data_IF_380498124317
#
_entry.id   IF_380498124317
#
_cell.length_a   1.000
_cell.length_b   1.000
_cell.length_c   1.000
_cell.angle_alpha   90.00
_cell.angle_beta   90.00
_cell.angle_gamma   90.00
#
_symmetry.space_group_name_H-M   'P 1'
#
loop_
_entity.id
_entity.type
_entity.pdbx_description
1 polymer ?
2 water ?
#
# COMPACT_ATOMS: atom_id res chain seq x y z
N UNK A 4 18.12 19.48 -1.84
CA UNK A 4 16.84 21.67 -1.67
C UNK A 4 16.50 19.82 -1.61
N UNK A 5 16.72 19.57 -2.89
CA UNK A 5 16.64 18.19 -3.41
C UNK A 5 15.87 18.31 -4.73
N UNK A 6 16.36 17.45 -5.64
CA UNK A 6 15.66 17.49 -6.93
C UNK A 6 14.89 16.20 -6.96
N UNK A 7 14.40 15.72 -5.77
CA UNK A 7 13.65 14.48 -5.83
C UNK A 7 12.47 14.64 -6.74
N UNK A 8 12.29 13.59 -7.51
CA UNK A 8 11.24 13.63 -8.50
C UNK A 8 9.87 13.79 -7.83
N UNK A 9 8.89 14.36 -8.57
CA UNK A 9 7.52 14.39 -8.01
C UNK A 9 7.01 13.04 -7.58
N UNK A 10 7.21 12.02 -8.45
CA UNK A 10 6.73 10.69 -8.09
C UNK A 10 7.35 10.21 -6.76
N UNK A 11 8.70 10.33 -6.65
CA UNK A 11 9.30 9.88 -5.38
C UNK A 11 8.85 10.69 -4.19
N UNK A 12 8.58 11.97 -4.36
CA UNK A 12 8.04 12.77 -3.25
C UNK A 12 6.69 12.20 -2.82
N UNK A 13 5.80 11.90 -3.80
CA UNK A 13 4.51 11.33 -3.47
C UNK A 13 4.63 9.99 -2.74
N UNK A 14 5.62 9.20 -3.15
CA UNK A 14 5.84 7.94 -2.44
C UNK A 14 6.38 8.15 -1.01
N UNK A 15 7.20 9.19 -0.87
CA UNK A 15 7.70 9.58 0.44
C UNK A 15 6.65 10.04 1.42
N UNK A 16 5.50 10.48 0.90
CA UNK A 16 4.40 11.01 1.69
C UNK A 16 3.12 10.31 1.32
N UNK A 17 3.21 8.99 1.14
CA UNK A 17 2.10 8.26 0.60
C UNK A 17 0.81 8.38 1.39
N UNK A 18 0.88 8.33 2.73
CA UNK A 18 -0.37 8.42 3.50
C UNK A 18 -1.09 9.75 3.28
N UNK A 19 -0.31 10.82 3.08
CA UNK A 19 -0.98 12.11 2.78
C UNK A 19 -1.60 12.10 1.40
N UNK A 20 -0.97 11.41 0.42
CA UNK A 20 -1.62 11.25 -0.89
C UNK A 20 -2.98 10.57 -0.71
N UNK A 21 -3.00 9.49 0.11
CA UNK A 21 -4.29 8.85 0.36
C UNK A 21 -5.32 9.79 0.97
N UNK A 22 -4.90 10.61 1.94
CA UNK A 22 -5.78 11.62 2.55
C UNK A 22 -6.38 12.54 1.51
N UNK A 23 -5.53 13.01 0.56
CA UNK A 23 -6.00 13.88 -0.48
C UNK A 23 -7.02 13.17 -1.37
N UNK A 24 -6.72 11.93 -1.71
CA UNK A 24 -7.68 11.14 -2.48
C UNK A 24 -9.03 11.04 -1.77
N UNK A 25 -8.94 10.65 -0.47
CA UNK A 25 -10.17 10.45 0.30
C UNK A 25 -11.02 11.71 0.34
N UNK A 26 -10.39 12.88 0.46
CA UNK A 26 -11.12 14.15 0.50
C UNK A 26 -11.81 14.41 -0.84
N UNK A 27 -11.39 13.72 -1.92
CA UNK A 27 -12.05 13.76 -3.20
C UNK A 27 -13.02 12.60 -3.38
N UNK A 28 -13.30 11.87 -2.30
CA UNK A 28 -14.22 10.71 -2.29
C UNK A 28 -13.73 9.61 -3.23
N UNK A 29 -12.40 9.44 -3.34
CA UNK A 29 -11.83 8.33 -4.08
C UNK A 29 -10.76 7.64 -3.21
N UNK A 30 -10.28 6.54 -3.71
CA UNK A 30 -9.17 5.77 -3.12
C UNK A 30 -8.17 5.42 -4.17
N UNK A 31 -6.90 5.36 -3.83
CA UNK A 31 -5.82 5.08 -4.75
C UNK A 31 -4.89 4.02 -4.18
N UNK A 32 -4.45 3.13 -5.05
CA UNK A 32 -3.45 2.08 -4.74
C UNK A 32 -2.06 2.57 -5.14
N UNK A 33 -1.07 2.39 -4.29
CA UNK A 33 0.28 2.86 -4.57
C UNK A 33 0.84 2.22 -5.82
N UNK A 34 0.63 0.94 -6.05
CA UNK A 34 1.27 0.29 -7.18
C UNK A 34 0.68 0.82 -8.49
N UNK A 35 -0.63 1.12 -8.51
CA UNK A 35 -1.29 1.67 -9.69
C UNK A 35 -0.87 3.11 -9.92
N UNK A 36 -0.77 3.89 -8.83
CA UNK A 36 -0.26 5.23 -8.88
C UNK A 36 1.06 5.25 -9.67
N UNK A 37 1.95 4.35 -9.29
CA UNK A 37 3.27 4.25 -9.92
C UNK A 37 3.13 3.85 -11.38
N UNK A 38 2.39 2.78 -11.64
CA UNK A 38 2.27 2.29 -13.01
C UNK A 38 1.65 3.35 -13.91
N UNK A 39 0.61 4.00 -13.48
CA UNK A 39 -0.02 5.03 -14.33
C UNK A 39 0.94 6.17 -14.58
N UNK A 40 1.59 6.65 -13.51
CA UNK A 40 2.52 7.77 -13.66
C UNK A 40 3.67 7.46 -14.62
N UNK A 41 4.27 6.26 -14.44
CA UNK A 41 5.53 5.95 -15.07
C UNK A 41 5.39 5.22 -16.40
N UNK A 42 4.39 4.36 -16.55
CA UNK A 42 4.24 3.49 -17.69
C UNK A 42 3.10 3.97 -18.57
N UNK A 43 1.91 4.24 -18.03
CA UNK A 43 0.74 4.46 -18.93
C UNK A 43 0.68 5.90 -19.37
N UNK A 44 0.69 6.87 -18.50
CA UNK A 44 0.46 8.25 -18.91
C UNK A 44 1.50 8.81 -19.85
N UNK A 45 2.79 8.43 -19.74
CA UNK A 45 3.76 8.93 -20.76
C UNK A 45 3.39 8.46 -22.17
N UNK A 46 2.73 7.29 -22.30
CA UNK A 46 2.40 6.82 -23.66
C UNK A 46 1.32 7.63 -24.32
N UNK A 47 0.60 8.47 -23.58
CA UNK A 47 -0.40 9.36 -24.19
C UNK A 47 0.25 10.42 -25.08
N UNK A 48 1.52 10.72 -24.90
CA UNK A 48 2.23 11.72 -25.65
C UNK A 48 1.61 13.10 -25.48
N UNK A 49 1.19 13.38 -24.24
CA UNK A 49 0.65 14.66 -23.83
C UNK A 49 1.53 15.35 -22.83
N UNK A 50 2.82 14.96 -22.74
CA UNK A 50 3.72 15.74 -21.89
C UNK A 50 3.82 15.25 -20.45
N UNK A 51 3.24 14.08 -20.10
CA UNK A 51 3.29 13.62 -18.71
C UNK A 51 4.65 12.97 -18.45
N UNK A 52 5.51 13.53 -17.60
CA UNK A 52 6.83 12.92 -17.36
C UNK A 52 6.67 11.60 -16.60
N UNK A 53 7.56 10.65 -16.94
CA UNK A 53 7.56 9.37 -16.26
C UNK A 53 7.67 9.48 -14.75
N UNK A 54 8.42 10.47 -14.26
CA UNK A 54 8.59 10.67 -12.85
C UNK A 54 7.65 11.72 -12.27
N UNK A 55 6.56 11.99 -13.01
CA UNK A 55 5.50 12.85 -12.49
C UNK A 55 5.78 14.33 -12.63
N UNK A 56 4.73 15.09 -12.27
CA UNK A 56 4.77 16.53 -12.27
C UNK A 56 3.67 17.08 -11.39
N UNK A 57 3.88 18.27 -10.85
CA UNK A 57 2.83 19.00 -10.14
C UNK A 57 2.28 20.14 -10.99
N UNK A 58 2.67 20.19 -12.25
CA UNK A 58 2.23 21.27 -13.13
C UNK A 58 0.78 21.05 -13.53
N UNK A 59 -0.07 22.03 -13.27
CA UNK A 59 -1.50 21.89 -13.39
C UNK A 59 -1.83 21.70 -14.88
N UNK A 60 -1.17 22.36 -15.80
CA UNK A 60 -1.45 22.22 -17.21
C UNK A 60 -1.19 20.80 -17.69
N UNK A 61 -0.09 20.19 -17.26
CA UNK A 61 0.22 18.85 -17.65
C UNK A 61 -0.79 17.86 -17.03
N UNK A 62 -1.13 18.07 -15.76
CA UNK A 62 -2.18 17.26 -15.14
C UNK A 62 -3.46 17.33 -15.96
N UNK A 63 -3.84 18.51 -16.40
CA UNK A 63 -5.09 18.69 -17.16
C UNK A 63 -5.00 17.92 -18.47
N UNK A 64 -3.82 17.87 -19.13
CA UNK A 64 -3.71 17.11 -20.37
C UNK A 64 -4.05 15.65 -20.16
N UNK A 65 -3.47 15.06 -19.10
CA UNK A 65 -3.78 13.68 -18.78
C UNK A 65 -5.24 13.53 -18.43
N UNK A 66 -5.77 14.45 -17.63
CA UNK A 66 -7.16 14.38 -17.23
C UNK A 66 -8.08 14.31 -18.45
N UNK A 67 -7.87 15.13 -19.46
CA UNK A 67 -8.70 15.09 -20.68
C UNK A 67 -8.59 13.76 -21.36
N UNK A 68 -7.40 13.18 -21.45
CA UNK A 68 -7.29 11.83 -22.05
C UNK A 68 -8.11 10.85 -21.24
N UNK A 69 -7.88 10.82 -19.91
CA UNK A 69 -8.51 9.85 -19.02
C UNK A 69 -10.01 9.94 -19.09
N UNK A 70 -10.55 11.14 -19.14
CA UNK A 70 -11.99 11.41 -19.14
C UNK A 70 -12.62 11.35 -20.53
N UNK A 71 -11.87 10.99 -21.55
CA UNK A 71 -12.46 10.93 -22.89
C UNK A 71 -13.51 9.81 -22.92
N UNK A 72 -14.48 9.89 -23.84
CA UNK A 72 -15.55 8.88 -23.92
C UNK A 72 -15.07 7.52 -24.45
N UNK A 73 -15.70 6.45 -23.93
CA UNK A 73 -15.26 5.09 -24.36
C UNK A 73 -15.25 5.11 -25.87
N UNK A 74 -14.31 4.41 -26.52
CA UNK A 74 -13.22 3.61 -25.98
C UNK A 74 -11.91 4.37 -25.82
N UNK A 75 -12.00 5.67 -25.77
CA UNK A 75 -10.84 6.60 -25.83
C UNK A 75 -10.25 6.96 -24.49
N UNK A 76 -11.05 6.71 -23.45
CA UNK A 76 -10.72 7.09 -22.09
C UNK A 76 -10.33 5.95 -21.20
N UNK A 77 -10.16 6.22 -19.92
CA UNK A 77 -9.57 5.29 -18.97
C UNK A 77 -10.26 5.40 -17.63
N UNK A 78 -11.46 4.82 -17.50
CA UNK A 78 -12.22 4.99 -16.25
C UNK A 78 -11.44 4.60 -15.01
N UNK A 79 -10.66 3.51 -15.13
CA UNK A 79 -9.88 2.97 -14.03
C UNK A 79 -8.84 3.99 -13.48
N UNK A 80 -8.46 4.95 -14.32
CA UNK A 80 -7.43 5.91 -14.04
C UNK A 80 -8.00 7.20 -13.44
N UNK A 81 -9.33 7.35 -13.46
CA UNK A 81 -9.96 8.56 -12.94
C UNK A 81 -9.55 8.93 -11.54
N UNK A 82 -9.61 8.01 -10.56
CA UNK A 82 -9.27 8.40 -9.19
C UNK A 82 -7.86 8.93 -9.10
N UNK A 83 -6.97 8.37 -9.92
CA UNK A 83 -5.53 8.68 -9.89
C UNK A 83 -5.29 10.09 -10.40
N UNK A 84 -5.83 10.44 -11.59
CA UNK A 84 -5.61 11.77 -12.07
C UNK A 84 -6.33 12.82 -11.23
N UNK A 85 -7.54 12.48 -10.70
CA UNK A 85 -8.26 13.36 -9.80
C UNK A 85 -7.41 13.68 -8.58
N UNK A 86 -6.70 12.70 -8.04
CA UNK A 86 -5.85 12.90 -6.89
C UNK A 86 -4.62 13.73 -7.19
N UNK A 87 -3.91 13.45 -8.32
CA UNK A 87 -2.83 14.34 -8.71
C UNK A 87 -3.34 15.78 -8.82
N UNK A 88 -4.49 15.95 -9.48
CA UNK A 88 -5.04 17.28 -9.64
C UNK A 88 -5.28 17.96 -8.28
N UNK A 89 -5.91 17.25 -7.36
CA UNK A 89 -6.21 17.83 -6.04
C UNK A 89 -4.94 18.13 -5.29
N UNK A 90 -3.97 17.26 -5.40
CA UNK A 90 -2.65 17.49 -4.83
C UNK A 90 -2.01 18.79 -5.28
N UNK A 91 -2.10 19.04 -6.58
CA UNK A 91 -1.55 20.26 -7.16
C UNK A 91 -2.35 21.50 -6.89
N UNK A 92 -3.67 21.38 -6.84
CA UNK A 92 -4.57 22.53 -6.76
C UNK A 92 -4.66 23.00 -5.34
N UNK A 93 -4.51 22.18 -4.33
CA UNK A 93 -4.70 22.48 -2.91
C UNK A 93 -3.64 21.71 -2.13
N UNK A 94 -2.39 22.13 -2.38
CA UNK A 94 -1.33 21.20 -1.99
C UNK A 94 -1.01 21.27 -0.53
N UNK A 95 -0.46 20.19 -0.02
CA UNK A 95 0.05 20.22 1.35
C UNK A 95 1.50 20.70 1.31
N UNK A 96 2.02 21.04 2.49
CA UNK A 96 3.28 21.80 2.53
C UNK A 96 4.43 21.07 1.90
N UNK A 97 4.30 19.76 1.73
CA UNK A 97 5.46 19.04 1.18
C UNK A 97 5.54 19.10 -0.34
N UNK A 98 4.56 19.46 -1.13
CA UNK A 98 4.30 20.08 -2.37
C UNK A 98 3.54 19.54 -3.52
N UNK B 7 -22.66 -19.56 0.15
CA UNK B 7 -21.44 -18.79 0.50
C UNK B 7 -22.03 -17.50 1.02
N UNK B 8 -21.20 -16.53 1.41
CA UNK B 8 -21.82 -15.24 1.75
C UNK B 8 -21.61 -14.30 0.61
N UNK B 9 -22.33 -13.17 0.58
CA UNK B 9 -22.06 -12.17 -0.48
C UNK B 9 -20.63 -11.74 -0.46
N UNK B 10 -20.08 -11.46 0.72
CA UNK B 10 -18.69 -11.05 0.78
C UNK B 10 -17.75 -12.12 0.21
N UNK B 11 -17.94 -13.37 0.62
CA UNK B 11 -17.07 -14.43 0.07
C UNK B 11 -17.16 -14.54 -1.43
N UNK B 12 -18.36 -14.39 -1.98
CA UNK B 12 -18.55 -14.42 -3.44
C UNK B 12 -17.73 -13.30 -4.08
N UNK B 13 -17.85 -12.10 -3.49
CA UNK B 13 -17.12 -10.98 -4.10
C UNK B 13 -15.60 -11.20 -4.09
N UNK B 14 -15.13 -11.83 -2.98
CA UNK B 14 -13.70 -12.10 -2.90
C UNK B 14 -13.26 -13.19 -3.92
N UNK B 15 -14.16 -14.12 -4.22
CA UNK B 15 -13.94 -15.19 -5.17
C UNK B 15 -13.92 -14.73 -6.62
N UNK B 16 -14.41 -13.52 -6.86
CA UNK B 16 -14.51 -12.94 -8.19
C UNK B 16 -13.97 -11.53 -8.19
N UNK B 17 -12.84 -11.38 -7.48
CA UNK B 17 -12.34 -10.06 -7.20
C UNK B 17 -11.99 -9.23 -8.41
N UNK B 18 -11.37 -9.87 -9.43
CA UNK B 18 -11.02 -9.08 -10.60
C UNK B 18 -12.30 -8.50 -11.24
N UNK B 19 -13.41 -9.24 -11.20
CA UNK B 19 -14.66 -8.72 -11.75
C UNK B 19 -15.23 -7.59 -10.90
N UNK B 20 -15.08 -7.68 -9.57
CA UNK B 20 -15.45 -6.56 -8.69
C UNK B 20 -14.66 -5.33 -9.10
N UNK B 21 -13.35 -5.49 -9.36
CA UNK B 21 -12.55 -4.37 -9.81
C UNK B 21 -13.07 -3.80 -11.11
N UNK B 22 -13.45 -4.68 -12.05
CA UNK B 22 -13.96 -4.26 -13.35
C UNK B 22 -15.23 -3.43 -13.16
N UNK B 23 -16.12 -3.87 -12.26
CA UNK B 23 -17.33 -3.13 -11.94
C UNK B 23 -17.03 -1.77 -11.34
N UNK B 24 -16.06 -1.71 -10.41
CA UNK B 24 -15.63 -0.44 -9.86
C UNK B 24 -15.10 0.49 -10.94
N UNK B 25 -14.19 -0.05 -11.78
CA UNK B 25 -13.60 0.77 -12.83
C UNK B 25 -14.67 1.36 -13.74
N UNK B 26 -15.72 0.56 -14.02
CA UNK B 26 -16.79 1.08 -14.87
C UNK B 26 -17.57 2.21 -14.22
N UNK B 27 -17.49 2.35 -12.89
CA UNK B 27 -17.96 3.49 -12.16
C UNK B 27 -16.94 4.57 -11.94
N UNK B 28 -15.79 4.48 -12.61
CA UNK B 28 -14.69 5.46 -12.52
C UNK B 28 -14.13 5.51 -11.12
N UNK B 29 -14.10 4.39 -10.40
CA UNK B 29 -13.46 4.30 -9.10
C UNK B 29 -12.58 3.06 -9.06
N UNK B 30 -11.77 2.99 -8.01
CA UNK B 30 -10.92 1.84 -7.71
C UNK B 30 -11.17 1.39 -6.28
N UNK B 31 -11.07 0.13 -5.99
CA UNK B 31 -11.28 -0.42 -4.67
C UNK B 31 -10.14 -1.37 -4.32
N UNK B 32 -9.73 -1.30 -3.05
CA UNK B 32 -8.73 -2.20 -2.44
C UNK B 32 -9.44 -3.34 -1.73
N UNK B 33 -8.96 -4.55 -1.90
CA UNK B 33 -9.58 -5.70 -1.27
C UNK B 33 -9.60 -5.56 0.20
N UNK B 34 -8.50 -5.09 0.80
CA UNK B 34 -8.45 -5.02 2.27
C UNK B 34 -9.51 -4.10 2.82
N UNK B 35 -9.74 -2.97 2.17
CA UNK B 35 -10.77 -2.02 2.60
C UNK B 35 -12.15 -2.49 2.29
N UNK B 36 -12.32 -3.18 1.16
CA UNK B 36 -13.60 -3.79 0.87
C UNK B 36 -14.00 -4.68 2.04
N UNK B 37 -13.06 -5.54 2.49
CA UNK B 37 -13.35 -6.42 3.60
C UNK B 37 -13.61 -5.65 4.89
N UNK B 38 -12.74 -4.74 5.26
CA UNK B 38 -12.89 -4.04 6.54
C UNK B 38 -14.14 -3.15 6.58
N UNK B 39 -14.44 -2.44 5.51
CA UNK B 39 -15.65 -1.62 5.54
C UNK B 39 -16.91 -2.51 5.64
N UNK B 40 -16.96 -3.59 4.87
CA UNK B 40 -18.11 -4.48 4.90
C UNK B 40 -18.27 -5.05 6.30
N UNK B 41 -17.16 -5.53 6.88
CA UNK B 41 -17.19 -6.42 7.99
C UNK B 41 -17.08 -5.71 9.35
N UNK B 42 -16.46 -4.58 9.41
CA UNK B 42 -16.14 -3.88 10.64
C UNK B 42 -16.85 -2.55 10.71
N UNK B 43 -16.70 -1.68 9.70
CA UNK B 43 -17.18 -0.31 9.81
C UNK B 43 -18.69 -0.20 9.58
N UNK B 44 -19.18 -0.69 8.45
CA UNK B 44 -20.58 -0.50 8.12
C UNK B 44 -21.55 -1.09 9.13
N UNK B 45 -21.27 -2.22 9.72
CA UNK B 45 -22.19 -2.72 10.73
C UNK B 45 -22.39 -1.78 11.90
N UNK B 46 -21.40 -0.97 12.20
CA UNK B 46 -21.45 -0.05 13.37
C UNK B 46 -22.40 1.09 13.10
N UNK B 47 -22.89 1.34 11.89
CA UNK B 47 -23.75 2.47 11.55
C UNK B 47 -25.18 2.32 12.08
N UNK B 48 -25.58 1.17 12.55
CA UNK B 48 -26.97 0.97 13.02
C UNK B 48 -27.95 1.18 11.89
N UNK B 49 -27.62 0.74 10.67
CA UNK B 49 -28.57 0.86 9.57
C UNK B 49 -28.87 -0.47 8.89
N UNK B 50 -28.54 -1.57 9.53
CA UNK B 50 -28.89 -2.85 8.98
C UNK B 50 -27.89 -3.59 8.17
N UNK B 51 -26.64 -3.09 8.13
CA UNK B 51 -25.68 -3.71 7.21
C UNK B 51 -25.17 -5.02 7.77
N UNK B 52 -25.29 -6.12 7.05
CA UNK B 52 -24.80 -7.42 7.54
C UNK B 52 -23.29 -7.49 7.27
N UNK B 53 -22.51 -7.98 8.28
CA UNK B 53 -21.04 -7.98 8.15
C UNK B 53 -20.53 -8.89 7.06
N UNK B 54 -21.33 -9.87 6.64
CA UNK B 54 -20.97 -10.72 5.56
C UNK B 54 -21.48 -10.20 4.21
N UNK B 55 -21.91 -8.95 4.17
CA UNK B 55 -22.34 -8.34 2.93
C UNK B 55 -23.74 -8.70 2.49
N UNK B 56 -24.20 -8.01 1.48
CA UNK B 56 -25.52 -8.25 0.87
C UNK B 56 -25.55 -7.70 -0.54
N UNK B 57 -26.37 -8.33 -1.38
CA UNK B 57 -26.67 -7.82 -2.68
C UNK B 57 -28.02 -7.09 -2.68
N UNK B 58 -28.67 -6.96 -1.55
CA UNK B 58 -29.97 -6.28 -1.50
C UNK B 58 -29.80 -4.77 -1.64
N UNK B 59 -30.51 -4.18 -2.57
CA UNK B 59 -30.35 -2.76 -2.86
C UNK B 59 -30.82 -1.88 -1.74
N UNK B 60 -31.87 -2.23 -0.99
CA UNK B 60 -32.35 -1.43 0.10
C UNK B 60 -31.32 -1.34 1.23
N UNK B 61 -30.67 -2.45 1.57
CA UNK B 61 -29.61 -2.42 2.58
C UNK B 61 -28.43 -1.60 2.08
N UNK B 62 -28.06 -1.77 0.84
CA UNK B 62 -26.97 -0.99 0.28
C UNK B 62 -27.27 0.50 0.37
N UNK B 63 -28.51 0.88 0.04
CA UNK B 63 -28.90 2.29 0.14
C UNK B 63 -28.77 2.85 1.54
N UNK B 64 -29.11 2.04 2.57
CA UNK B 64 -28.96 2.50 3.93
C UNK B 64 -27.52 2.93 4.23
N UNK B 65 -26.58 2.08 3.84
CA UNK B 65 -25.16 2.45 4.07
C UNK B 65 -24.77 3.64 3.19
N UNK B 66 -25.23 3.65 1.92
CA UNK B 66 -24.89 4.75 1.03
C UNK B 66 -25.25 6.08 1.64
N UNK B 67 -26.47 6.22 2.19
CA UNK B 67 -26.87 7.48 2.78
C UNK B 67 -25.95 7.86 3.93
N UNK B 68 -25.55 6.92 4.77
CA UNK B 68 -24.63 7.24 5.87
C UNK B 68 -23.29 7.71 5.27
N UNK B 69 -22.74 6.95 4.33
CA UNK B 69 -21.44 7.27 3.74
C UNK B 69 -21.41 8.63 3.09
N UNK B 70 -22.50 9.02 2.40
CA UNK B 70 -22.57 10.26 1.68
C UNK B 70 -23.06 11.44 2.55
N UNK B 71 -23.27 11.22 3.86
CA UNK B 71 -23.70 12.32 4.74
C UNK B 71 -22.60 13.40 4.82
N UNK B 72 -23.00 14.64 5.06
CA UNK B 72 -22.00 15.74 5.14
C UNK B 72 -21.10 15.66 6.33
N UNK B 73 -19.86 16.17 6.21
CA UNK B 73 -18.89 16.03 7.33
C UNK B 73 -19.46 16.67 8.56
N UNK B 74 -19.22 16.18 9.76
CA UNK B 74 -18.50 14.99 10.19
C UNK B 74 -19.28 13.70 10.24
N UNK B 75 -20.43 13.66 9.56
CA UNK B 75 -21.39 12.59 9.60
C UNK B 75 -21.16 11.49 8.57
N UNK B 76 -20.35 11.71 7.57
CA UNK B 76 -20.13 10.80 6.47
C UNK B 76 -18.73 10.28 6.38
N UNK B 77 -18.45 9.61 5.26
CA UNK B 77 -17.23 8.83 5.11
C UNK B 77 -16.74 8.91 3.65
N UNK B 78 -16.07 9.98 3.26
CA UNK B 78 -15.65 10.16 1.86
C UNK B 78 -14.78 9.01 1.35
N UNK B 79 -13.93 8.47 2.22
CA UNK B 79 -13.05 7.35 1.89
C UNK B 79 -13.78 6.10 1.52
N UNK B 80 -15.03 5.96 1.98
CA UNK B 80 -15.83 4.76 1.76
C UNK B 80 -16.74 4.89 0.52
N UNK B 81 -16.80 6.05 -0.09
CA UNK B 81 -17.64 6.27 -1.28
C UNK B 81 -17.38 5.26 -2.36
N UNK B 82 -16.12 5.03 -2.80
CA UNK B 82 -15.95 4.11 -3.93
C UNK B 82 -16.50 2.73 -3.62
N UNK B 83 -16.38 2.34 -2.34
CA UNK B 83 -16.75 0.98 -1.91
C UNK B 83 -18.24 0.82 -2.01
N UNK B 84 -19.02 1.74 -1.40
CA UNK B 84 -20.48 1.59 -1.45
C UNK B 84 -21.02 1.77 -2.85
N UNK B 85 -20.39 2.66 -3.65
CA UNK B 85 -20.80 2.83 -5.03
C UNK B 85 -20.61 1.55 -5.83
N UNK B 86 -19.53 0.81 -5.53
CA UNK B 86 -19.29 -0.46 -6.23
C UNK B 86 -20.22 -1.55 -5.79
N UNK B 87 -20.51 -1.69 -4.47
CA UNK B 87 -21.54 -2.62 -4.07
C UNK B 87 -22.86 -2.32 -4.75
N UNK B 88 -23.22 -1.03 -4.82
CA UNK B 88 -24.46 -0.64 -5.45
C UNK B 88 -24.47 -1.04 -6.93
N UNK B 89 -23.39 -0.76 -7.65
CA UNK B 89 -23.33 -1.09 -9.06
C UNK B 89 -23.42 -2.59 -9.27
N UNK B 90 -22.74 -3.33 -8.44
CA UNK B 90 -22.78 -4.79 -8.48
C UNK B 90 -24.22 -5.28 -8.34
N UNK B 91 -24.95 -4.68 -7.41
CA UNK B 91 -26.31 -5.08 -7.13
C UNK B 91 -27.29 -4.70 -8.19
N UNK B 92 -27.07 -3.56 -8.83
CA UNK B 92 -27.95 -3.02 -9.85
C UNK B 92 -27.81 -3.75 -11.18
N UNK B 93 -26.57 -4.02 -11.54
CA UNK B 93 -26.28 -4.67 -12.83
C UNK B 93 -25.28 -5.79 -12.62
N UNK B 94 -25.78 -6.83 -11.98
CA UNK B 94 -24.88 -7.89 -11.52
C UNK B 94 -24.37 -8.83 -12.60
N UNK B 95 -23.14 -9.29 -12.43
CA UNK B 95 -22.63 -10.32 -13.29
C UNK B 95 -23.19 -11.67 -12.85
N UNK B 96 -22.90 -12.66 -13.68
CA UNK B 96 -23.62 -13.94 -13.47
C UNK B 96 -23.37 -14.53 -12.11
N UNK B 97 -22.19 -14.23 -11.59
CA UNK B 97 -21.81 -14.93 -10.36
C UNK B 97 -22.52 -14.42 -9.14
N UNK B 98 -23.20 -13.27 -9.24
CA UNK B 98 -23.97 -12.87 -8.05
C UNK B 98 -25.27 -13.63 -7.94
N UNK B 99 -25.40 -14.20 -6.76
CA UNK B 99 -26.33 -15.20 -6.28
C UNK B 99 -25.90 -16.57 -6.80
N UNK C 6 -16.20 -4.74 15.67
CA UNK C 6 -15.62 -6.07 15.82
C UNK C 6 -14.18 -6.06 15.27
N UNK C 7 -13.18 -5.99 16.14
CA UNK C 7 -11.76 -6.09 15.71
C UNK C 7 -11.38 -7.53 15.60
N UNK C 8 -10.67 -7.89 14.55
CA UNK C 8 -10.41 -9.29 14.26
C UNK C 8 -8.90 -9.53 14.17
N UNK C 9 -8.46 -10.80 14.20
CA UNK C 9 -7.02 -11.05 13.98
C UNK C 9 -6.55 -10.45 12.68
N UNK C 10 -7.31 -10.56 11.62
CA UNK C 10 -6.95 -9.96 10.35
C UNK C 10 -6.74 -8.46 10.53
N UNK C 11 -7.74 -7.77 11.06
CA UNK C 11 -7.61 -6.31 11.11
C UNK C 11 -6.45 -5.90 12.03
N UNK C 12 -6.18 -6.66 13.10
CA UNK C 12 -5.05 -6.38 13.97
C UNK C 12 -3.72 -6.46 13.21
N UNK C 13 -3.55 -7.53 12.45
CA UNK C 13 -2.32 -7.69 11.68
C UNK C 13 -2.20 -6.58 10.63
N UNK C 14 -3.28 -6.16 10.02
CA UNK C 14 -3.21 -5.02 9.09
C UNK C 14 -2.87 -3.71 9.77
N UNK C 15 -3.34 -3.50 10.98
CA UNK C 15 -3.04 -2.33 11.76
C UNK C 15 -1.64 -2.32 12.36
N UNK C 16 -0.93 -3.42 12.31
CA UNK C 16 0.47 -3.48 12.73
C UNK C 16 1.32 -4.08 11.64
N UNK C 17 1.09 -3.63 10.43
CA UNK C 17 1.68 -4.27 9.27
C UNK C 17 3.20 -4.23 9.31
N UNK C 18 3.79 -3.10 9.68
CA UNK C 18 5.25 -3.02 9.64
C UNK C 18 5.90 -4.03 10.59
N UNK C 19 5.26 -4.33 11.72
CA UNK C 19 5.68 -5.39 12.60
C UNK C 19 5.58 -6.76 11.91
N UNK C 20 4.46 -7.00 11.25
CA UNK C 20 4.29 -8.25 10.53
C UNK C 20 5.39 -8.47 9.51
N UNK C 21 5.68 -7.43 8.74
CA UNK C 21 6.73 -7.51 7.74
C UNK C 21 8.05 -7.87 8.38
N UNK C 22 8.41 -7.25 9.53
CA UNK C 22 9.69 -7.54 10.17
C UNK C 22 9.73 -9.00 10.66
N UNK C 23 8.58 -9.48 11.16
CA UNK C 23 8.47 -10.84 11.63
C UNK C 23 8.65 -11.84 10.49
N UNK C 24 8.03 -11.52 9.33
CA UNK C 24 8.19 -12.32 8.12
C UNK C 24 9.67 -12.33 7.71
N UNK C 25 10.30 -11.17 7.64
CA UNK C 25 11.68 -11.08 7.19
C UNK C 25 12.57 -11.93 8.07
N UNK C 26 12.28 -11.94 9.38
CA UNK C 26 13.06 -12.74 10.31
C UNK C 26 12.93 -14.25 10.09
N UNK C 27 11.84 -14.70 9.51
CA UNK C 27 11.62 -16.04 9.04
C UNK C 27 12.12 -16.26 7.61
N UNK C 28 12.88 -15.30 7.07
CA UNK C 28 13.37 -15.39 5.69
C UNK C 28 12.30 -15.46 4.63
N UNK C 29 11.18 -14.81 4.87
CA UNK C 29 10.09 -14.77 3.89
C UNK C 29 9.63 -13.32 3.78
N UNK C 30 8.80 -13.02 2.79
CA UNK C 30 8.25 -11.69 2.56
C UNK C 30 6.76 -11.81 2.25
N UNK C 31 5.97 -10.91 2.80
CA UNK C 31 4.51 -10.91 2.62
C UNK C 31 4.06 -9.57 2.06
N UNK C 32 3.04 -9.57 1.20
CA UNK C 32 2.35 -8.39 0.73
C UNK C 32 0.94 -8.27 1.30
N UNK C 33 0.39 -7.11 1.72
CA UNK C 33 -0.94 -6.98 2.28
C UNK C 33 -2.12 -7.59 1.52
N UNK C 34 -2.15 -7.23 0.20
CA UNK C 34 -3.34 -7.67 -0.52
C UNK C 34 -3.38 -9.22 -0.55
N UNK C 35 -2.22 -9.85 -0.62
CA UNK C 35 -2.13 -11.29 -0.65
C UNK C 35 -2.44 -11.87 0.71
N UNK C 36 -1.97 -11.23 1.76
CA UNK C 36 -2.30 -11.56 3.12
C UNK C 36 -3.80 -11.66 3.28
N UNK C 37 -4.50 -10.61 2.79
CA UNK C 37 -5.93 -10.54 2.86
C UNK C 37 -6.56 -11.60 1.98
N UNK C 38 -6.02 -11.74 0.76
CA UNK C 38 -6.52 -12.76 -0.14
C UNK C 38 -6.53 -14.13 0.53
N UNK C 39 -5.37 -14.52 1.07
CA UNK C 39 -5.28 -15.89 1.61
C UNK C 39 -6.11 -16.02 2.87
N UNK C 40 -6.02 -15.05 3.79
CA UNK C 40 -6.79 -15.16 5.02
C UNK C 40 -8.31 -15.22 4.78
N UNK C 41 -8.75 -14.25 3.98
CA UNK C 41 -10.18 -13.94 3.88
C UNK C 41 -10.87 -14.82 2.88
N UNK C 42 -10.18 -15.25 1.86
CA UNK C 42 -10.82 -15.92 0.73
C UNK C 42 -10.31 -17.34 0.52
N UNK C 43 -9.00 -17.56 0.44
CA UNK C 43 -8.49 -18.91 0.08
C UNK C 43 -8.56 -19.91 1.21
N UNK C 44 -7.99 -19.58 2.37
CA UNK C 44 -7.85 -20.52 3.46
C UNK C 44 -9.19 -21.04 3.96
N UNK C 45 -10.26 -20.22 4.03
CA UNK C 45 -11.56 -20.75 4.43
C UNK C 45 -12.03 -21.90 3.56
N UNK C 46 -11.64 -21.90 2.30
CA UNK C 46 -12.06 -22.95 1.38
C UNK C 46 -11.41 -24.30 1.64
N UNK C 47 -10.44 -24.41 2.51
CA UNK C 47 -9.73 -25.65 2.78
C UNK C 47 -10.54 -26.58 3.68
N UNK C 48 -11.64 -26.04 4.20
CA UNK C 48 -12.52 -26.84 5.05
C UNK C 48 -11.86 -27.38 6.29
N UNK C 49 -10.87 -26.67 6.82
CA UNK C 49 -10.18 -27.04 8.04
C UNK C 49 -10.52 -26.15 9.23
N UNK C 50 -11.49 -25.22 8.99
CA UNK C 50 -11.89 -24.38 10.08
C UNK C 50 -11.20 -23.05 10.16
N UNK C 51 -10.47 -22.68 9.10
CA UNK C 51 -9.81 -21.36 9.10
C UNK C 51 -10.87 -20.28 8.87
N UNK C 52 -11.04 -19.40 9.82
CA UNK C 52 -12.06 -18.34 9.68
C UNK C 52 -11.56 -17.22 8.79
N UNK C 53 -12.48 -16.61 8.05
CA UNK C 53 -12.09 -15.57 7.15
C UNK C 53 -11.56 -14.36 7.93
N UNK C 54 -11.93 -14.20 9.21
CA UNK C 54 -11.45 -13.11 10.05
C UNK C 54 -10.04 -13.35 10.59
N UNK C 55 -9.44 -14.52 10.28
CA UNK C 55 -8.11 -14.88 10.79
C UNK C 55 -8.20 -15.37 12.22
N UNK C 56 -7.10 -15.95 12.69
CA UNK C 56 -7.00 -16.52 14.02
C UNK C 56 -5.50 -16.67 14.40
N UNK C 57 -5.26 -16.65 15.70
CA UNK C 57 -3.98 -17.03 16.22
C UNK C 57 -3.99 -18.38 16.90
N UNK C 58 -5.07 -19.13 16.74
CA UNK C 58 -5.18 -20.47 17.28
C UNK C 58 -4.17 -21.38 16.61
N UNK C 59 -3.27 -22.00 17.39
CA UNK C 59 -2.19 -22.81 16.86
C UNK C 59 -2.67 -24.00 16.06
N UNK C 60 -3.70 -24.68 16.51
CA UNK C 60 -4.24 -25.85 15.80
C UNK C 60 -4.77 -25.46 14.44
N UNK C 61 -5.51 -24.36 14.34
CA UNK C 61 -6.05 -23.89 13.07
C UNK C 61 -4.94 -23.46 12.12
N UNK C 62 -3.95 -22.75 12.60
CA UNK C 62 -2.78 -22.43 11.78
C UNK C 62 -2.12 -23.68 11.25
N UNK C 63 -1.94 -24.69 12.11
CA UNK C 63 -1.36 -25.96 11.66
C UNK C 63 -2.18 -26.60 10.58
N UNK C 64 -3.50 -26.61 10.74
CA UNK C 64 -4.31 -27.26 9.70
C UNK C 64 -4.10 -26.61 8.36
N UNK C 65 -4.05 -25.26 8.33
CA UNK C 65 -3.81 -24.62 7.06
C UNK C 65 -2.41 -24.92 6.55
N UNK C 66 -1.41 -24.89 7.45
CA UNK C 66 -0.05 -25.16 7.03
C UNK C 66 0.09 -26.53 6.39
N UNK C 67 -0.55 -27.53 6.98
CA UNK C 67 -0.50 -28.88 6.39
C UNK C 67 -0.94 -28.83 4.96
N UNK C 68 -2.06 -28.16 4.67
CA UNK C 68 -2.55 -28.07 3.31
C UNK C 68 -1.59 -27.29 2.43
N UNK C 69 -1.09 -26.15 2.88
CA UNK C 69 -0.19 -25.29 2.09
C UNK C 69 1.10 -26.04 1.71
N UNK C 70 1.65 -26.76 2.66
CA UNK C 70 2.90 -27.46 2.50
C UNK C 70 2.79 -28.86 1.92
N UNK C 71 1.57 -29.30 1.57
CA UNK C 71 1.40 -30.65 1.05
C UNK C 71 2.26 -30.86 -0.18
N UNK C 72 2.81 -32.03 -0.32
CA UNK C 72 3.61 -32.31 -1.50
C UNK C 72 2.76 -32.44 -2.75
N UNK C 73 3.46 -32.26 -3.83
CA UNK C 73 2.89 -32.64 -5.13
C UNK C 73 1.74 -31.70 -5.40
N UNK C 74 0.65 -32.25 -5.93
CA UNK C 74 -0.34 -31.40 -6.58
C UNK C 74 -1.24 -30.69 -5.62
N UNK C 75 -1.21 -30.99 -4.32
CA UNK C 75 -2.16 -30.35 -3.41
C UNK C 75 -1.63 -29.09 -2.77
N UNK C 76 -0.31 -28.89 -2.76
CA UNK C 76 0.23 -27.80 -2.02
C UNK C 76 0.19 -26.50 -2.79
N UNK C 77 0.51 -25.45 -2.04
CA UNK C 77 0.42 -24.08 -2.56
C UNK C 77 1.64 -23.27 -2.20
N UNK C 78 2.73 -23.41 -2.94
CA UNK C 78 3.98 -22.74 -2.55
C UNK C 78 3.82 -21.23 -2.44
N UNK C 79 2.93 -20.58 -3.18
CA UNK C 79 2.74 -19.15 -3.10
C UNK C 79 2.23 -18.70 -1.73
N UNK C 80 1.62 -19.62 -0.99
CA UNK C 80 1.01 -19.31 0.28
C UNK C 80 1.98 -19.56 1.44
N UNK C 81 3.15 -20.15 1.18
CA UNK C 81 4.14 -20.47 2.21
C UNK C 81 4.56 -19.27 3.03
N UNK C 82 4.94 -18.13 2.47
CA UNK C 82 5.37 -16.99 3.32
C UNK C 82 4.29 -16.61 4.30
N UNK C 83 3.05 -16.67 3.81
CA UNK C 83 1.88 -16.20 4.55
C UNK C 83 1.60 -17.07 5.74
N UNK C 84 1.48 -18.37 5.55
CA UNK C 84 1.19 -19.21 6.70
C UNK C 84 2.37 -19.31 7.66
N UNK C 85 3.60 -19.20 7.13
CA UNK C 85 4.81 -19.19 7.97
C UNK C 85 4.71 -17.98 8.92
N UNK C 86 4.29 -16.83 8.41
CA UNK C 86 4.27 -15.60 9.21
C UNK C 86 3.11 -15.65 10.22
N UNK C 87 1.91 -16.14 9.85
CA UNK C 87 0.87 -16.31 10.87
C UNK C 87 1.35 -17.25 11.98
N UNK C 88 2.02 -18.34 11.58
CA UNK C 88 2.52 -19.32 12.54
C UNK C 88 3.50 -18.64 13.48
N UNK C 89 4.41 -17.83 12.95
CA UNK C 89 5.41 -17.14 13.75
C UNK C 89 4.70 -16.23 14.78
N UNK C 90 3.67 -15.52 14.34
CA UNK C 90 2.89 -14.66 15.22
C UNK C 90 2.27 -15.44 16.34
N UNK C 91 1.69 -16.59 16.08
CA UNK C 91 1.08 -17.39 17.09
C UNK C 91 2.06 -17.97 18.07
N UNK C 92 3.24 -18.39 17.61
CA UNK C 92 4.27 -18.98 18.46
C UNK C 92 4.97 -17.96 19.33
N UNK C 93 5.14 -16.74 18.82
CA UNK C 93 5.85 -15.68 19.58
C UNK C 93 5.08 -14.38 19.44
N UNK C 94 3.96 -14.29 20.14
CA UNK C 94 3.04 -13.16 19.89
C UNK C 94 3.66 -11.78 20.15
N UNK C 95 3.56 -10.84 19.22
CA UNK C 95 3.86 -9.44 19.52
C UNK C 95 2.90 -8.91 20.58
N UNK C 96 3.29 -7.75 21.12
CA UNK C 96 2.52 -7.22 22.24
C UNK C 96 1.08 -6.97 21.91
N UNK C 97 0.78 -6.65 20.69
CA UNK C 97 -0.54 -6.29 20.26
C UNK C 97 -1.38 -7.55 20.09
N UNK C 98 -0.76 -8.72 20.18
CA UNK C 98 -1.44 -9.97 20.15
C UNK C 98 -1.70 -10.52 21.55
N UNK C 99 -0.70 -10.68 22.36
CA UNK C 99 0.38 -9.93 22.90
C UNK C 99 1.21 -10.48 24.06
N UNK D 3 9.18 19.85 -12.52
CA UNK D 3 9.53 18.76 -11.64
C UNK D 3 10.82 18.15 -12.19
N UNK D 4 11.51 17.56 -11.23
CA UNK D 4 12.80 17.07 -11.61
C UNK D 4 12.56 15.77 -12.40
N UNK D 5 13.35 15.64 -13.44
CA UNK D 5 13.49 14.43 -14.20
C UNK D 5 14.79 13.69 -13.94
N UNK D 6 15.77 14.27 -13.25
CA UNK D 6 17.02 13.56 -12.97
C UNK D 6 16.79 12.45 -11.95
N UNK D 7 17.23 11.25 -12.27
CA UNK D 7 17.16 10.13 -11.34
C UNK D 7 18.27 10.26 -10.29
N UNK D 8 17.99 10.36 -9.03
CA UNK D 8 19.01 10.51 -7.99
C UNK D 8 18.97 9.29 -7.10
N UNK D 9 20.05 9.11 -6.31
CA UNK D 9 19.99 8.01 -5.35
C UNK D 9 18.82 8.13 -4.39
N UNK D 10 18.50 9.31 -3.89
CA UNK D 10 17.38 9.49 -2.99
C UNK D 10 16.08 9.12 -3.70
N UNK D 11 15.87 9.62 -4.94
CA UNK D 11 14.61 9.29 -5.61
C UNK D 11 14.49 7.81 -5.84
N UNK D 12 15.59 7.15 -6.15
CA UNK D 12 15.56 5.72 -6.36
C UNK D 12 15.25 4.94 -5.07
N UNK D 13 15.86 5.36 -3.97
CA UNK D 13 15.58 4.67 -2.70
C UNK D 13 14.13 4.76 -2.30
N UNK D 14 13.50 5.90 -2.56
CA UNK D 14 12.06 6.03 -2.28
C UNK D 14 11.21 5.19 -3.24
N UNK D 15 11.59 5.13 -4.51
CA UNK D 15 10.91 4.33 -5.50
C UNK D 15 10.99 2.86 -5.22
N UNK D 16 12.02 2.44 -4.51
CA UNK D 16 12.33 1.01 -4.24
C UNK D 16 12.35 0.77 -2.73
N UNK D 17 11.45 1.46 -2.04
CA UNK D 17 11.49 1.51 -0.58
C UNK D 17 11.32 0.12 0.03
N UNK D 18 10.42 -0.72 -0.50
CA UNK D 18 10.30 -2.07 0.11
C UNK D 18 11.61 -2.83 0.00
N UNK D 19 12.40 -2.69 -1.07
CA UNK D 19 13.75 -3.31 -1.13
C UNK D 19 14.66 -2.72 -0.04
N UNK D 20 14.61 -1.40 0.14
CA UNK D 20 15.42 -0.76 1.17
C UNK D 20 15.07 -1.32 2.55
N UNK D 21 13.78 -1.48 2.85
CA UNK D 21 13.37 -2.05 4.12
C UNK D 21 13.90 -3.47 4.32
N UNK D 22 13.80 -4.32 3.32
CA UNK D 22 14.32 -5.69 3.38
C UNK D 22 15.82 -5.66 3.66
N UNK D 23 16.55 -4.81 2.93
CA UNK D 23 17.99 -4.72 3.07
C UNK D 23 18.35 -4.25 4.48
N UNK D 24 17.64 -3.28 5.03
CA UNK D 24 17.82 -2.82 6.39
C UNK D 24 17.59 -3.98 7.37
N UNK D 25 16.46 -4.69 7.21
CA UNK D 25 16.15 -5.75 8.14
C UNK D 25 17.23 -6.81 8.16
N UNK D 26 17.79 -7.08 6.99
CA UNK D 26 18.88 -8.08 6.90
C UNK D 26 20.14 -7.61 7.62
N UNK D 27 20.31 -6.34 7.83
CA UNK D 27 21.41 -5.78 8.63
C UNK D 27 20.97 -5.57 10.08
N UNK D 28 19.83 -6.09 10.49
CA UNK D 28 19.28 -6.03 11.84
C UNK D 28 18.97 -4.58 12.23
N UNK D 29 18.55 -3.77 11.30
CA UNK D 29 18.11 -2.38 11.59
C UNK D 29 16.77 -2.16 10.90
N UNK D 30 16.21 -0.98 11.15
CA UNK D 30 14.93 -0.58 10.59
C UNK D 30 14.96 0.91 10.26
N UNK D 31 14.41 1.30 9.15
CA UNK D 31 14.40 2.69 8.69
C UNK D 31 13.01 3.13 8.29
N UNK D 32 12.72 4.42 8.43
CA UNK D 32 11.47 5.05 8.05
C UNK D 32 11.70 6.11 6.99
N UNK D 33 10.76 6.30 6.06
CA UNK D 33 10.93 7.14 4.91
C UNK D 33 11.23 8.57 5.28
N UNK D 34 10.44 9.15 6.16
CA UNK D 34 10.60 10.63 6.28
C UNK D 34 11.96 10.92 6.89
N UNK D 35 12.34 10.12 7.86
CA UNK D 35 13.63 10.24 8.52
C UNK D 35 14.80 10.00 7.55
N UNK D 36 14.63 9.00 6.70
CA UNK D 36 15.61 8.72 5.63
C UNK D 36 15.84 9.96 4.83
N UNK D 37 14.76 10.61 4.40
CA UNK D 37 14.86 11.81 3.63
C UNK D 37 15.51 12.94 4.40
N UNK D 38 15.11 13.12 5.65
CA UNK D 38 15.68 14.21 6.43
C UNK D 38 17.19 14.03 6.65
N UNK D 39 17.60 12.84 7.01
CA UNK D 39 19.03 12.63 7.18
C UNK D 39 19.83 12.81 5.91
N UNK D 40 19.30 12.29 4.79
CA UNK D 40 20.02 12.41 3.54
C UNK D 40 20.13 13.84 3.09
N UNK D 41 19.02 14.58 3.20
CA UNK D 41 18.93 15.89 2.55
C UNK D 41 19.24 17.09 3.41
N UNK D 42 19.07 16.94 4.71
CA UNK D 42 19.20 18.06 5.64
C UNK D 42 20.36 17.83 6.59
N UNK D 43 20.52 16.64 7.18
CA UNK D 43 21.51 16.46 8.24
C UNK D 43 22.88 16.17 7.67
N UNK D 44 23.02 15.12 6.88
CA UNK D 44 24.35 14.67 6.44
C UNK D 44 25.08 15.71 5.62
N UNK D 45 24.45 16.53 4.77
CA UNK D 45 25.17 17.62 4.13
C UNK D 45 25.88 18.53 5.09
N UNK D 46 25.38 18.69 6.30
CA UNK D 46 25.99 19.61 7.25
C UNK D 46 27.26 19.05 7.91
N UNK D 47 27.61 17.80 7.61
CA UNK D 47 28.78 17.18 8.19
C UNK D 47 30.09 17.64 7.55
N UNK D 48 30.00 18.42 6.48
CA UNK D 48 31.15 18.92 5.77
C UNK D 48 32.10 17.83 5.30
N UNK D 49 31.50 16.74 4.80
CA UNK D 49 32.24 15.68 4.15
C UNK D 49 31.82 15.47 2.71
N UNK D 50 31.06 16.39 2.14
CA UNK D 50 30.67 16.38 0.74
C UNK D 50 29.44 15.52 0.46
N UNK D 51 28.70 15.04 1.46
CA UNK D 51 27.53 14.20 1.22
C UNK D 51 26.50 15.03 0.39
N UNK D 52 26.09 14.55 -0.78
CA UNK D 52 25.12 15.31 -1.55
C UNK D 52 23.71 15.21 -1.00
N UNK D 53 22.93 16.27 -1.10
CA UNK D 53 21.56 16.30 -0.57
C UNK D 53 20.68 15.26 -1.24
N UNK D 54 21.00 14.87 -2.47
CA UNK D 54 20.25 13.88 -3.21
C UNK D 54 20.82 12.46 -3.01
N UNK D 55 21.74 12.28 -2.06
CA UNK D 55 22.27 10.98 -1.73
C UNK D 55 23.34 10.51 -2.70
N UNK D 56 23.90 9.37 -2.36
CA UNK D 56 24.99 8.79 -3.13
C UNK D 56 25.05 7.28 -2.81
N UNK D 57 25.56 6.54 -3.75
CA UNK D 57 25.91 5.15 -3.52
C UNK D 57 27.41 4.97 -3.51
N UNK D 58 28.17 6.06 -3.43
CA UNK D 58 29.64 5.99 -3.36
C UNK D 58 30.10 5.53 -1.98
N UNK D 59 30.88 4.47 -1.97
CA UNK D 59 31.31 3.87 -0.69
C UNK D 59 32.15 4.83 0.16
N UNK D 60 33.01 5.62 -0.50
CA UNK D 60 33.90 6.51 0.23
C UNK D 60 33.09 7.61 0.93
N UNK D 61 32.10 8.20 0.25
CA UNK D 61 31.27 9.21 0.88
C UNK D 61 30.45 8.61 2.01
N UNK D 62 29.87 7.43 1.77
CA UNK D 62 29.14 6.75 2.83
C UNK D 62 30.00 6.51 4.06
N UNK D 63 31.25 6.07 3.86
CA UNK D 63 32.14 5.85 4.94
C UNK D 63 32.38 7.10 5.75
N UNK D 64 32.55 8.24 5.08
CA UNK D 64 32.83 9.44 5.86
C UNK D 64 31.65 9.85 6.72
N UNK D 65 30.40 9.70 6.22
CA UNK D 65 29.26 9.96 7.09
C UNK D 65 29.21 8.93 8.22
N UNK D 66 29.49 7.67 7.90
CA UNK D 66 29.46 6.66 8.94
C UNK D 66 30.42 6.94 10.06
N UNK D 67 31.62 7.41 9.72
CA UNK D 67 32.58 7.79 10.75
C UNK D 67 31.99 8.84 11.68
N UNK D 68 31.33 9.86 11.16
CA UNK D 68 30.68 10.84 12.00
C UNK D 68 29.60 10.21 12.87
N UNK D 69 28.73 9.44 12.26
CA UNK D 69 27.56 8.85 12.93
C UNK D 69 27.99 7.93 14.07
N UNK D 70 29.01 7.14 13.86
CA UNK D 70 29.48 6.13 14.79
C UNK D 70 30.51 6.64 15.77
N UNK D 71 30.81 7.94 15.74
CA UNK D 71 31.82 8.47 16.64
C UNK D 71 31.42 8.19 18.08
N UNK D 72 32.39 7.88 18.92
CA UNK D 72 32.07 7.75 20.33
C UNK D 72 31.80 9.12 20.95
N UNK D 73 31.03 9.10 22.03
CA UNK D 73 31.03 10.34 22.79
C UNK D 73 30.09 11.29 22.07
N UNK D 74 30.33 12.53 22.44
CA UNK D 74 29.27 13.49 22.19
C UNK D 74 29.08 13.82 20.75
N UNK D 75 29.96 13.37 19.86
CA UNK D 75 29.83 13.72 18.46
C UNK D 75 29.04 12.69 17.66
N UNK D 76 28.81 11.53 18.23
CA UNK D 76 28.10 10.54 17.45
C UNK D 76 26.61 10.80 17.40
N UNK D 77 25.94 10.01 16.58
CA UNK D 77 24.52 10.16 16.31
C UNK D 77 23.84 8.77 16.28
N UNK D 78 23.59 8.16 17.43
CA UNK D 78 23.04 6.80 17.40
C UNK D 78 21.76 6.68 16.65
N UNK D 79 20.89 7.66 16.59
CA UNK D 79 19.64 7.61 15.88
C UNK D 79 19.86 7.51 14.36
N UNK D 80 21.03 7.91 13.87
CA UNK D 80 21.33 7.86 12.45
C UNK D 80 21.98 6.55 12.03
N UNK D 81 22.33 5.69 12.97
CA UNK D 81 23.00 4.42 12.70
C UNK D 81 22.22 3.56 11.72
N UNK D 82 20.94 3.30 11.95
CA UNK D 82 20.23 2.38 11.02
C UNK D 82 20.30 2.92 9.60
N UNK D 83 20.26 4.26 9.46
CA UNK D 83 20.16 4.90 8.17
C UNK D 83 21.47 4.74 7.40
N UNK D 84 22.61 5.10 8.04
CA UNK D 84 23.87 5.00 7.30
C UNK D 84 24.25 3.55 7.07
N UNK D 85 23.91 2.65 7.98
CA UNK D 85 24.16 1.22 7.79
C UNK D 85 23.46 0.69 6.56
N UNK D 86 22.23 1.22 6.32
CA UNK D 86 21.44 0.75 5.18
C UNK D 86 22.00 1.29 3.87
N UNK D 87 22.34 2.56 3.84
CA UNK D 87 23.02 3.11 2.64
C UNK D 87 24.29 2.30 2.35
N UNK D 88 25.07 2.02 3.40
CA UNK D 88 26.32 1.27 3.25
C UNK D 88 26.04 -0.11 2.65
N UNK D 89 25.00 -0.78 3.14
CA UNK D 89 24.64 -2.10 2.65
C UNK D 89 24.29 -2.04 1.15
N UNK D 90 23.56 -1.01 0.73
CA UNK D 90 23.22 -0.82 -0.68
C UNK D 90 24.47 -0.70 -1.52
N UNK D 91 25.44 0.10 -1.04
CA UNK D 91 26.66 0.33 -1.81
C UNK D 91 27.52 -0.92 -1.92
N UNK D 92 27.55 -1.73 -0.86
CA UNK D 92 28.39 -2.92 -0.86
C UNK D 92 27.79 -4.03 -1.72
N UNK D 93 26.47 -4.14 -1.79
CA UNK D 93 25.81 -5.18 -2.56
C UNK D 93 24.66 -4.55 -3.33
N UNK D 94 24.95 -3.96 -4.47
CA UNK D 94 23.92 -3.16 -5.13
C UNK D 94 22.75 -4.02 -5.66
N UNK D 95 21.52 -3.63 -5.34
CA UNK D 95 20.36 -4.17 -6.06
C UNK D 95 20.44 -3.63 -7.50
N UNK D 96 19.53 -4.11 -8.38
CA UNK D 96 19.63 -3.77 -9.80
C UNK D 96 19.56 -2.30 -10.14
N UNK D 97 18.86 -1.54 -9.31
CA UNK D 97 18.63 -0.12 -9.50
C UNK D 97 19.74 0.77 -8.96
N UNK D 98 20.75 0.22 -8.33
CA UNK D 98 21.97 0.98 -8.04
C UNK D 98 23.12 0.55 -8.93
N UNK D 99 23.50 1.51 -9.82
CA UNK D 99 24.44 0.81 -10.77
C UNK D 99 25.52 0.03 -10.04
#
# INVERSE_FOLDING_TARGET
AMGQTVTTPLSLTLGHWKDVERIAHNQSVDVKKRRWVTFCSAEWPTFNVGWPRDGTFNRDLITQVKIKVFSPGPHGHPDQVPYIVTWEALAFDPPPWVKP
AMGQTVTTPLSLTLGHWKDVERIAHNQSVDVKKRRWVTFCSAEWPTFNVGWPRDGTFNRDLITQVKIKVFSPGPHGHPDQVPYIVTWEALAFDPPPWVKP
AMGQTVTTPLSLTLGHWKDVERIAHNQSVDVKKRRWVTFCSAEWPTFNVGWPRDGTFNRDLITQVKIKVFSPGPHGHPDQVPYIVTWEALAFDPPPWVKP
AMGQTVTTPLSLTLGHWKDVERIAHNQSVDVKKRRWVTFCSAEWPTFNVGWPRDGTFNRDLITQVKIKVFSPGPHGHPDQVPYIVTWEALAFDPPPWVKP
#
